data_IF_237357028319
#
_entry.id   IF_237357028319
#
_cell.length_a   1.000
_cell.length_b   1.000
_cell.length_c   1.000
_cell.angle_alpha   90.00
_cell.angle_beta   90.00
_cell.angle_gamma   90.00
#
_symmetry.space_group_name_H-M   'P 1'
#
loop_
_entity.id
_entity.type
_entity.pdbx_description
1 polymer ?
#
# COMPACT_ATOMS: atom_id res chain seq x y z
N UNK A 1 15.57 -1.48 -1.28
CA UNK A 1 13.79 -1.78 -0.94
C UNK A 1 14.06 -1.60 0.54
N UNK A 2 13.13 -0.91 0.79
CA UNK A 2 12.53 -0.43 2.73
C UNK A 2 12.20 -1.68 3.18
N UNK A 3 12.20 -1.43 4.74
CA UNK A 3 12.11 -2.48 5.78
C UNK A 3 10.88 -3.15 5.35
N UNK A 4 10.42 -4.19 5.90
CA UNK A 4 9.09 -4.87 6.30
C UNK A 4 8.45 -3.87 6.79
N UNK A 5 7.14 -3.82 6.97
CA UNK A 5 6.22 -3.39 7.77
C UNK A 5 4.94 -4.23 7.80
N UNK A 6 5.05 -4.38 8.89
CA UNK A 6 3.25 -5.22 9.75
C UNK A 6 2.71 -3.84 10.47
N UNK A 7 1.19 -4.06 10.09
CA UNK A 7 0.06 -3.10 10.51
C UNK A 7 -0.84 -4.39 11.35
N UNK A 8 -1.98 -4.01 12.14
CA UNK A 8 -2.74 -4.80 12.50
C UNK A 8 -3.78 -3.67 13.12
N UNK A 9 -4.78 -4.31 12.18
CA UNK A 9 -6.41 -3.81 12.54
C UNK A 9 -7.17 -4.44 13.08
N UNK A 10 -7.91 -3.56 14.44
CA UNK A 10 -9.36 -4.26 15.34
C UNK A 10 -10.80 -3.78 14.59
N UNK A 11 -11.75 -4.21 15.21
CA UNK A 11 -13.09 -3.94 14.91
C UNK A 11 -12.63 -2.03 14.45
N UNK A 12 -13.42 -1.17 12.96
CA UNK A 12 -13.62 0.03 12.95
C UNK A 12 -12.51 0.37 12.50
N UNK A 13 -11.46 -0.04 12.97
CA UNK A 13 -9.98 0.77 11.96
C UNK A 13 -10.03 0.65 10.55
N UNK A 14 -9.56 1.54 10.12
CA UNK A 14 -9.36 1.42 8.60
C UNK A 14 -8.53 2.12 8.13
N UNK A 15 -7.67 2.47 7.05
CA UNK A 15 -6.73 3.38 6.32
C UNK A 15 -7.17 4.24 5.36
N UNK A 16 -7.37 5.08 5.25
CA UNK A 16 -7.76 6.36 4.35
C UNK A 16 -7.59 6.22 3.15
N UNK A 17 -8.26 6.60 2.04
CA UNK A 17 -7.46 6.74 0.67
C UNK A 17 -6.04 7.33 0.53
N UNK A 18 -5.04 6.94 0.22
CA UNK A 18 -4.32 7.43 -0.02
C UNK A 18 -3.27 6.98 -1.41
N UNK A 19 -1.95 7.16 -1.68
CA UNK A 19 -1.00 6.81 -2.70
C UNK A 19 0.60 6.58 -1.44
N UNK A 20 0.74 5.01 -2.54
CA UNK A 20 2.04 5.10 -2.00
C UNK A 20 3.32 5.61 -2.57
N UNK A 21 3.23 5.94 -3.72
CA UNK A 21 4.48 6.83 -4.55
C UNK A 21 4.62 8.48 -3.36
N UNK A 22 5.36 8.83 -3.43
CA UNK A 22 5.86 10.32 -3.18
C UNK A 22 5.51 11.37 -4.19
N UNK A 23 5.27 12.23 -4.11
CA UNK A 23 4.03 13.02 -4.94
C UNK A 23 5.14 14.07 -5.21
N UNK A 24 5.58 14.43 -6.58
CA UNK A 24 6.97 14.86 -7.02
C UNK A 24 6.24 16.68 -7.05
N UNK A 25 5.01 16.80 -6.90
CA UNK A 25 4.83 18.21 -6.28
C UNK A 25 5.06 18.91 -4.89
N UNK A 26 4.90 17.95 -4.13
CA UNK A 26 5.60 18.18 -2.60
C UNK A 26 6.60 18.02 -2.48
N UNK A 27 7.60 19.18 -2.03
CA UNK A 27 8.79 19.67 -1.47
C UNK A 27 9.32 18.60 -0.10
N UNK A 28 8.49 18.75 0.82
CA UNK A 28 8.99 17.75 1.80
C UNK A 28 9.42 16.10 1.59
N UNK A 29 8.45 15.45 0.59
CA UNK A 29 9.51 14.35 -0.48
C UNK A 29 10.74 14.20 -0.72
N UNK A 30 11.46 15.38 -0.85
CA UNK A 30 12.16 15.35 -1.59
C UNK A 30 14.03 14.12 -1.18
N UNK A 31 13.86 14.58 0.27
CA UNK A 31 14.95 13.63 1.42
C UNK A 31 14.27 12.23 1.44
N UNK A 32 12.80 12.19 1.07
CA UNK A 32 12.94 10.33 0.69
C UNK A 32 12.97 9.58 -0.48
N UNK A 33 12.71 10.80 -1.63
CA UNK A 33 12.98 10.52 -2.90
C UNK A 33 14.69 10.32 -2.83
N UNK A 34 15.51 10.87 -2.53
CA UNK A 34 16.84 11.13 -1.84
C UNK A 34 17.31 9.06 -1.57
N UNK A 35 16.91 8.78 -0.98
CA UNK A 35 16.96 7.14 -0.12
C UNK A 35 16.99 6.71 -0.83
N UNK A 36 16.43 6.80 -2.30
CA UNK A 36 16.16 5.13 -3.54
C UNK A 36 15.26 5.48 -4.57
N UNK A 37 15.24 6.71 -4.79
CA UNK A 37 14.11 6.89 -5.73
C UNK A 37 12.61 6.76 -5.28
N UNK A 38 11.47 7.11 -6.48
CA UNK A 38 10.42 6.76 -6.24
C UNK A 38 10.17 5.12 -5.49
N UNK A 39 8.85 5.30 -4.56
CA UNK A 39 8.29 3.74 -4.72
C UNK A 39 7.12 3.28 -5.80
N UNK A 40 7.68 2.20 -6.62
CA UNK A 40 7.33 2.01 -7.71
C UNK A 40 6.39 0.80 -8.03
N UNK A 41 5.99 0.72 -6.70
CA UNK A 41 5.05 -0.72 -6.25
C UNK A 41 5.19 -0.97 -5.15
N UNK A 42 4.13 -1.60 -4.97
CA UNK A 42 3.51 -1.44 -3.72
C UNK A 42 3.58 -3.14 -3.76
N UNK A 43 3.52 -4.34 -2.23
CA UNK A 43 3.32 -5.85 -2.14
C UNK A 43 2.77 -5.87 -0.63
N UNK A 44 1.23 -5.51 -0.66
CA UNK A 44 0.32 -6.29 0.77
C UNK A 44 0.48 -7.52 0.73
N UNK A 45 0.75 -8.42 2.15
CA UNK A 45 0.55 -9.48 1.97
C UNK A 45 -0.51 -9.73 3.31
N UNK A 46 -1.15 -10.17 2.83
CA UNK A 46 -2.30 -10.84 4.13
C UNK A 46 -2.24 -11.66 4.76
N UNK A 47 -1.71 -11.54 6.71
CA UNK A 47 -1.40 -12.29 7.41
C UNK A 47 -2.15 -12.96 8.30
N UNK A 48 -3.75 -12.64 8.17
CA UNK A 48 -4.74 -13.36 8.77
C UNK A 48 -5.87 -13.07 7.89
N UNK A 49 -6.59 -14.12 7.83
CA UNK A 49 -8.47 -14.37 7.64
C UNK A 49 -8.64 -12.89 8.09
N UNK A 50 -9.73 -12.33 7.60
CA UNK A 50 -10.57 -11.59 8.43
C UNK A 50 -12.52 -11.78 7.95
N UNK A 51 -12.99 -12.15 8.81
CA UNK A 51 -14.21 -12.77 9.20
C UNK A 51 -15.10 -11.48 8.27
N UNK A 52 -15.09 -10.18 8.57
CA UNK A 52 -15.99 -9.22 7.40
C UNK A 52 -15.23 -7.80 7.40
N UNK A 53 -15.21 -7.37 6.80
CA UNK A 53 -14.73 -6.03 6.36
C UNK A 53 -13.07 -5.85 5.88
N UNK A 54 -11.94 -4.96 5.91
CA UNK A 54 -10.77 -5.19 6.13
C UNK A 54 -10.50 -5.23 4.61
N UNK A 55 -10.89 -5.40 3.57
CA UNK A 55 -10.84 -5.12 2.19
C UNK A 55 -9.51 -3.83 1.73
N UNK A 56 -8.97 -4.34 0.80
CA UNK A 56 -8.48 -3.22 -0.32
C UNK A 56 -8.75 -3.04 -1.42
N UNK A 57 -9.31 -1.57 -1.27
CA UNK A 57 -10.02 -0.76 -2.42
C UNK A 57 -9.28 0.06 -2.63
N UNK A 58 -9.72 0.24 -4.09
CA UNK A 58 -9.01 0.93 -5.11
C UNK A 58 -10.31 1.29 -6.21
N UNK A 59 -10.57 2.86 -5.39
CA UNK A 59 -11.97 3.49 -5.86
C UNK A 59 -12.08 3.63 -7.09
N UNK A 60 -10.55 4.32 -7.71
CA UNK A 60 -10.34 4.85 -8.90
C UNK A 60 -11.05 3.61 -10.00
N UNK A 61 -11.00 2.52 -9.84
CA UNK A 61 -11.31 0.93 -11.01
C UNK A 61 -12.51 0.69 -10.75
N UNK A 62 -12.62 1.05 -9.26
CA UNK A 62 -13.86 0.43 -8.67
C UNK A 62 -13.66 -1.35 -8.57
N UNK A 63 -12.66 -1.39 -7.65
CA UNK A 63 -12.06 -2.86 -7.11
C UNK A 63 -11.60 -3.32 -5.94
N UNK A 64 -12.60 -4.53 -4.89
CA UNK A 64 -11.80 -4.50 -3.43
C UNK A 64 -11.43 -5.66 -3.24
N UNK A 65 -10.34 -5.63 -3.43
CA UNK A 65 -9.50 -6.79 -2.73
C UNK A 65 -10.11 -7.66 -1.56
N UNK A 66 -10.82 -8.54 -1.11
CA UNK A 66 -10.82 -8.96 0.25
C UNK A 66 -9.48 -9.78 0.79
N UNK A 67 -9.48 -9.65 1.92
CA UNK A 67 -7.89 -10.54 2.91
C UNK A 67 -7.85 -11.82 2.65
N UNK A 68 -7.13 -12.49 2.52
CA UNK A 68 -6.81 -14.05 2.22
C UNK A 68 -6.04 -14.30 3.04
N UNK A 69 -5.79 -15.17 3.70
CA UNK A 69 -4.31 -15.38 4.58
C UNK A 69 -3.58 -15.97 3.75
N UNK A 70 -2.08 -15.57 3.34
CA UNK A 70 -1.14 -16.27 2.52
C UNK A 70 -1.16 -15.35 1.50
N UNK A 71 -2.69 -14.86 1.06
CA UNK A 71 -2.29 -14.40 -0.42
C UNK A 71 -1.69 -12.81 -0.11
N UNK A 72 -1.03 -12.41 -1.93
CA UNK A 72 -0.53 -11.03 -1.48
C UNK A 72 -1.35 -10.30 -2.75
N UNK A 73 -1.43 -8.90 -2.64
CA UNK A 73 -1.81 -7.96 -3.76
C UNK A 73 -0.43 -7.17 -3.83
N UNK A 74 0.13 -7.29 -5.80
CA UNK A 74 0.84 -6.52 -5.81
C UNK A 74 0.32 -5.04 -6.90
N UNK A 75 0.54 -4.14 -6.78
CA UNK A 75 0.55 -3.17 -7.88
C UNK A 75 0.91 -1.81 -8.20
N UNK A 76 1.19 -1.68 -8.72
CA UNK A 76 2.28 -0.54 -9.60
C UNK A 76 1.99 0.98 -9.17
N UNK A 77 2.85 1.42 -8.43
CA UNK A 77 2.82 3.09 -7.98
C UNK A 77 3.24 3.79 -9.01
N UNK A 78 3.85 3.65 -10.51
CA UNK A 78 4.25 4.22 -11.38
C UNK A 78 3.92 3.52 -12.66
N UNK A 79 3.72 4.33 -13.47
CA UNK A 79 3.61 3.96 -15.02
C UNK A 79 5.20 3.53 -15.84
N UNK A 80 5.32 3.00 -16.81
CA UNK A 80 6.00 2.31 -17.00
C UNK A 80 7.33 3.50 -18.13
N UNK A 81 6.38 4.70 -18.20
CA UNK A 81 7.63 5.64 -18.27
C UNK A 81 8.16 6.74 -16.95
N UNK A 82 7.52 5.84 -15.70
CA UNK A 82 8.21 6.65 -14.52
C UNK A 82 7.22 7.17 -13.93
N UNK A 83 6.49 7.94 -14.52
CA UNK A 83 5.39 9.04 -13.89
C UNK A 83 4.50 8.14 -12.94
N UNK A 84 3.88 8.88 -11.69
CA UNK A 84 2.85 8.57 -11.13
C UNK A 84 1.89 7.65 -11.25
N UNK A 85 1.78 6.77 -10.87
CA UNK A 85 0.13 5.82 -11.59
C UNK A 85 -0.69 6.33 -10.90
N UNK A 86 -2.21 7.50 -11.12
CA UNK A 86 -3.05 7.91 -10.20
C UNK A 86 -4.03 6.86 -10.01
N UNK A 87 -3.75 5.45 -10.66
CA UNK A 87 -4.75 4.26 -10.53
C UNK A 87 -4.18 3.81 -9.23
N UNK A 88 -3.44 3.80 -8.33
CA UNK A 88 -2.95 3.21 -7.12
C UNK A 88 -3.19 3.73 -6.10
N UNK A 89 -4.36 5.04 -6.07
CA UNK A 89 -5.08 4.99 -4.72
C UNK A 89 -6.16 4.20 -4.09
N UNK A 90 -5.84 3.82 -3.07
CA UNK A 90 -6.30 2.33 -2.52
C UNK A 90 -6.64 2.96 -0.72
N UNK A 91 -7.31 2.50 -0.44
CA UNK A 91 -7.33 2.65 1.20
C UNK A 91 -7.45 0.64 1.71
N UNK A 92 -7.70 0.98 2.83
CA UNK A 92 -7.95 -0.12 3.82
C UNK A 92 -9.08 -0.03 4.60
N UNK A 93 -10.16 -0.93 4.08
CA UNK A 93 -11.46 -0.29 4.56
C UNK A 93 -11.91 -1.04 5.35
N UNK A 94 -12.53 -0.38 6.73
CA UNK A 94 -13.03 -0.99 8.04
C UNK A 94 -13.10 -2.28 8.60
N UNK A 95 -12.34 -3.06 9.09
CA UNK A 95 -12.64 -3.99 9.93
C UNK A 95 -14.14 -4.26 10.78
N UNK A 96 -14.79 -4.72 9.73
CA UNK A 96 -16.34 -5.04 10.83
C UNK A 96 -16.24 -6.25 11.73
N UNK A 97 -15.57 -7.34 11.56
CA UNK A 97 -15.30 -8.36 12.94
C UNK A 97 -13.98 -8.96 12.36
N UNK A 98 -13.13 -9.50 13.31
CA UNK A 98 -12.22 -10.40 13.40
C UNK A 98 -11.25 -9.21 13.25
N UNK A 99 -9.85 -9.89 13.00
CA UNK A 99 -8.59 -8.83 12.80
C UNK A 99 -7.77 -9.22 12.05
N UNK A 100 -7.33 -7.45 11.16
CA UNK A 100 -6.47 -7.83 10.22
C UNK A 100 -4.80 -7.95 10.24
N UNK A 101 -4.06 -8.30 10.08
CA UNK A 101 -2.79 -8.34 9.82
C UNK A 101 -2.52 -8.13 8.75
N UNK A 102 -1.31 -7.05 7.97
CA UNK A 102 -1.25 -6.91 6.63
C UNK A 102 0.56 -6.35 7.27
N UNK A 103 1.08 -7.31 6.08
CA UNK A 103 2.10 -6.86 5.89
C UNK A 103 2.57 -6.32 4.43
N UNK A 104 3.42 -4.96 4.12
CA UNK A 104 3.86 -4.57 3.27
C UNK A 104 4.70 -4.25 3.20
N UNK A 105 5.46 -3.96 1.86
CA UNK A 105 6.48 -3.99 1.49
C UNK A 105 6.34 -2.94 0.02
N UNK A 106 7.48 -1.84 0.26
CA UNK A 106 7.44 -0.72 -0.87
C UNK A 106 8.98 -1.32 -1.32
N UNK A 107 8.47 -1.42 -2.91
CA UNK A 107 9.75 -1.08 -3.76
C UNK A 107 10.44 0.27 -4.13
N UNK A 108 11.26 0.11 -4.16
CA UNK A 108 11.88 1.82 -4.43
C UNK A 108 13.08 1.33 -5.87
N UNK A 109 12.69 2.35 -6.27
CA UNK A 109 13.24 2.93 -8.07
C UNK A 109 14.47 2.19 -8.21
N UNK A 110 15.43 2.67 -6.81
CA UNK A 110 16.96 2.42 -6.65
C UNK A 110 17.24 1.51 -5.83
N UNK A 111 18.52 1.05 -5.83
CA UNK A 111 19.14 0.52 -4.16
C UNK A 111 18.97 1.68 -3.27
N UNK A 112 17.99 1.18 -1.51
CA UNK A 112 17.21 1.99 -0.81
C UNK A 112 18.74 2.15 0.38
N UNK A 113 18.86 3.04 0.61
CA UNK A 113 20.32 3.96 1.51
C UNK A 113 19.29 3.93 2.57
N UNK A 114 19.37 3.49 3.96
CA UNK A 114 18.46 3.86 5.08
C UNK A 114 19.09 5.18 5.72
#
# INVERSE_FOLDING_TARGET
>A
MERLQVLKYGKGQEYRPHYDFFDPKNANYQKNIGKGGQRVGTLLMYLSDVEAGGGTNFPKINLEVRPKKGMALYFANTKFDGSIEPLSLHAGMPVNKGTKFLATKWLRANPYVS
#
